data_IF_980514367821
#
_entry.id   IF_980514367821
#
_cell.length_a   1.000
_cell.length_b   1.000
_cell.length_c   1.000
_cell.angle_alpha   90.00
_cell.angle_beta   90.00
_cell.angle_gamma   90.00
#
_symmetry.space_group_name_H-M   'P 1'
#
loop_
_entity.id
_entity.type
_entity.pdbx_description
1 polymer ?
#
# COMPACT_ATOMS: atom_id res chain seq x y z
N UNK A 1 23.39 -96.10 -31.47
CA UNK A 1 23.88 -94.96 -32.11
C UNK A 1 22.43 -93.74 -31.72
N UNK A 2 21.30 -94.79 -30.94
CA UNK A 2 19.56 -93.96 -31.01
C UNK A 2 19.99 -93.03 -29.48
N UNK A 3 20.93 -93.57 -28.67
CA UNK A 3 21.45 -92.46 -27.68
C UNK A 3 22.61 -91.63 -27.65
N UNK A 4 22.98 -91.19 -28.45
CA UNK A 4 23.93 -90.38 -28.88
C UNK A 4 23.13 -89.31 -29.82
N UNK A 5 22.08 -89.59 -30.43
CA UNK A 5 20.95 -88.51 -31.21
C UNK A 5 20.76 -88.01 -30.70
N UNK A 6 19.96 -88.72 -29.45
CA UNK A 6 18.92 -87.95 -28.47
C UNK A 6 19.43 -86.92 -27.79
N UNK A 7 20.77 -87.13 -27.19
CA UNK A 7 21.74 -86.19 -26.60
C UNK A 7 22.16 -85.10 -27.46
N UNK A 8 22.29 -85.39 -28.56
CA UNK A 8 22.91 -84.00 -29.64
C UNK A 8 21.45 -83.33 -29.87
N UNK A 9 19.98 -83.52 -29.83
CA UNK A 9 19.03 -82.88 -29.83
C UNK A 9 18.67 -82.40 -28.82
N UNK A 10 19.05 -82.83 -27.30
CA UNK A 10 19.00 -82.45 -25.93
C UNK A 10 20.06 -81.13 -25.92
N UNK A 11 20.95 -80.71 -26.39
CA UNK A 11 21.81 -79.49 -27.10
C UNK A 11 21.86 -78.88 -27.47
N UNK A 12 20.93 -79.00 -28.63
CA UNK A 12 20.66 -77.97 -29.46
C UNK A 12 20.25 -76.73 -29.46
N UNK A 13 19.10 -76.66 -28.46
CA UNK A 13 18.69 -75.68 -27.77
C UNK A 13 19.54 -74.94 -27.06
N UNK A 14 20.52 -75.13 -26.45
CA UNK A 14 21.30 -74.72 -25.95
C UNK A 14 22.84 -74.07 -26.37
N UNK A 15 22.85 -74.83 -27.44
CA UNK A 15 23.79 -74.50 -27.96
C UNK A 15 23.55 -73.41 -28.87
N UNK A 16 22.47 -72.98 -29.26
CA UNK A 16 21.72 -72.16 -30.64
C UNK A 16 21.90 -70.71 -29.35
N UNK A 17 20.85 -70.94 -27.91
CA UNK A 17 21.54 -70.15 -26.93
C UNK A 17 23.19 -69.18 -26.57
N UNK A 18 24.14 -70.40 -26.57
CA UNK A 18 25.73 -69.96 -26.58
C UNK A 18 26.00 -69.25 -27.78
N UNK A 19 25.27 -69.39 -29.41
CA UNK A 19 25.63 -68.72 -30.29
C UNK A 19 24.81 -67.30 -30.61
N UNK A 20 23.88 -67.37 -29.96
CA UNK A 20 23.60 -66.06 -29.79
C UNK A 20 23.85 -65.37 -28.86
N UNK A 21 24.96 -65.50 -28.09
CA UNK A 21 25.88 -64.97 -27.54
C UNK A 21 26.91 -65.22 -27.73
N UNK A 22 27.24 -65.28 -28.99
CA UNK A 22 28.64 -65.18 -29.22
C UNK A 22 29.68 -66.31 -28.70
N UNK A 23 29.27 -67.28 -28.38
CA UNK A 23 30.17 -68.57 -27.65
C UNK A 23 29.57 -69.61 -28.26
N UNK A 24 31.17 -70.66 -28.63
CA UNK A 24 31.11 -71.85 -29.51
C UNK A 24 30.14 -72.81 -29.03
N UNK A 25 29.43 -73.53 -29.68
CA UNK A 25 28.74 -74.69 -29.25
C UNK A 25 29.26 -75.84 -28.74
N UNK A 26 28.84 -76.54 -27.87
CA UNK A 26 29.38 -77.95 -27.06
C UNK A 26 29.26 -78.75 -28.46
N UNK A 27 30.30 -79.24 -28.74
CA UNK A 27 30.30 -80.40 -29.82
C UNK A 27 30.50 -82.26 -28.50
N UNK A 28 29.82 -82.84 -28.99
CA UNK A 28 30.11 -84.57 -28.77
C UNK A 28 31.24 -85.45 -29.38
N UNK A 29 31.97 -85.90 -28.99
CA UNK A 29 33.32 -86.61 -29.99
C UNK A 29 32.16 -87.52 -30.43
N UNK A 30 32.80 -88.04 -31.60
CA UNK A 30 32.57 -89.09 -32.51
C UNK A 30 33.35 -90.41 -31.74
N UNK A 31 32.72 -91.23 -31.20
CA UNK A 31 33.42 -92.61 -30.86
C UNK A 31 34.41 -93.45 -32.00
N UNK A 32 33.96 -92.90 -33.17
CA UNK A 32 35.06 -93.66 -34.30
C UNK A 32 36.06 -92.54 -34.80
N UNK A 33 36.02 -91.31 -34.02
CA UNK A 33 37.17 -90.58 -34.17
C UNK A 33 37.98 -90.42 -32.99
N UNK A 34 39.12 -91.23 -33.05
CA UNK A 34 40.22 -91.19 -31.99
C UNK A 34 41.08 -90.17 -31.87
N UNK A 35 40.15 -88.97 -31.01
CA UNK A 35 40.55 -87.99 -30.47
C UNK A 35 41.56 -88.35 -29.07
N UNK A 36 42.35 -87.63 -28.72
CA UNK A 36 42.98 -87.87 -27.58
C UNK A 36 42.34 -88.16 -26.15
N UNK A 37 42.69 -89.11 -25.36
CA UNK A 37 41.14 -88.67 -23.99
C UNK A 37 41.50 -87.62 -23.09
N UNK A 38 42.83 -86.56 -23.38
CA UNK A 38 43.28 -85.69 -22.72
C UNK A 38 42.67 -83.97 -23.51
N UNK A 39 42.03 -84.24 -24.73
CA UNK A 39 41.93 -83.18 -24.96
C UNK A 39 39.75 -83.36 -25.25
N UNK A 40 39.16 -84.48 -24.45
CA UNK A 40 37.91 -84.40 -24.02
C UNK A 40 37.29 -84.46 -22.70
N UNK A 41 36.32 -83.96 -22.63
CA UNK A 41 35.78 -83.80 -20.95
C UNK A 41 34.52 -84.90 -21.39
N UNK A 42 35.02 -86.22 -20.12
CA UNK A 42 34.06 -87.21 -19.83
C UNK A 42 33.14 -87.03 -18.69
N UNK A 43 31.71 -86.51 -19.24
CA UNK A 43 30.76 -86.61 -17.97
C UNK A 43 29.91 -87.38 -18.44
N UNK A 44 29.34 -88.12 -16.81
CA UNK A 44 28.43 -88.71 -16.80
C UNK A 44 27.17 -88.08 -17.39
N UNK A 45 26.10 -89.19 -17.13
CA UNK A 45 25.00 -88.25 -17.74
C UNK A 45 24.29 -87.59 -16.77
N UNK A 46 24.09 -87.75 -15.30
CA UNK A 46 23.45 -86.27 -14.58
C UNK A 46 24.14 -85.42 -14.41
N UNK A 47 25.74 -85.26 -14.54
CA UNK A 47 26.58 -84.00 -14.40
C UNK A 47 26.33 -83.03 -15.41
N UNK A 48 26.22 -84.12 -16.80
CA UNK A 48 25.72 -83.37 -18.09
C UNK A 48 24.83 -82.70 -18.39
N UNK A 49 23.91 -83.30 -17.36
CA UNK A 49 22.03 -82.88 -17.42
C UNK A 49 22.03 -81.45 -16.49
N UNK A 50 22.49 -81.39 -15.59
CA UNK A 50 23.02 -80.56 -14.70
C UNK A 50 23.78 -79.10 -15.15
N UNK A 51 24.60 -79.63 -15.96
CA UNK A 51 25.85 -78.35 -16.70
C UNK A 51 25.01 -77.78 -17.60
N UNK A 52 24.30 -78.54 -18.40
CA UNK A 52 22.76 -77.73 -18.93
C UNK A 52 22.17 -76.95 -18.58
N UNK A 53 21.52 -77.51 -17.56
CA UNK A 53 20.26 -76.51 -16.66
C UNK A 53 20.95 -75.27 -16.29
N UNK A 54 22.13 -75.53 -15.54
CA UNK A 54 23.31 -74.05 -15.30
C UNK A 54 23.47 -72.97 -16.36
N UNK A 55 23.64 -73.70 -17.49
CA UNK A 55 23.90 -72.86 -18.70
C UNK A 55 22.82 -72.18 -19.29
N UNK A 56 21.65 -72.74 -19.24
CA UNK A 56 20.59 -72.64 -19.66
C UNK A 56 19.82 -71.30 -18.53
N UNK A 57 19.96 -71.85 -17.30
CA UNK A 57 19.51 -70.34 -16.31
C UNK A 57 21.24 -69.50 -16.48
N UNK A 58 21.88 -69.37 -16.70
CA UNK A 58 23.19 -68.38 -17.00
C UNK A 58 22.76 -67.86 -17.88
N UNK A 59 22.30 -68.62 -19.38
CA UNK A 59 21.83 -67.69 -20.26
C UNK A 59 20.76 -66.77 -20.24
N UNK A 60 19.81 -67.09 -19.94
CA UNK A 60 18.27 -66.54 -19.16
C UNK A 60 18.72 -65.69 -18.46
N UNK A 61 19.28 -65.52 -17.49
CA UNK A 61 19.77 -64.54 -16.62
C UNK A 61 20.52 -63.28 -17.39
N UNK A 62 21.30 -63.65 -18.06
CA UNK A 62 22.53 -62.94 -19.08
C UNK A 62 21.13 -61.86 -19.65
N UNK A 63 20.51 -62.18 -20.78
CA UNK A 63 19.37 -61.74 -21.50
C UNK A 63 18.88 -60.68 -20.61
N UNK A 64 18.23 -61.24 -19.42
CA UNK A 64 17.01 -60.49 -18.22
C UNK A 64 18.58 -59.44 -17.63
N UNK A 65 19.94 -59.49 -17.52
CA UNK A 65 20.79 -58.32 -16.77
C UNK A 65 20.84 -57.35 -18.37
N UNK A 66 21.00 -57.78 -19.42
CA UNK A 66 20.91 -57.10 -20.50
C UNK A 66 19.68 -56.08 -20.79
N UNK A 67 18.82 -56.91 -20.99
CA UNK A 67 17.46 -55.57 -20.36
C UNK A 67 17.29 -55.07 -19.82
N UNK A 68 17.54 -54.96 -18.28
CA UNK A 68 17.58 -54.39 -17.42
C UNK A 68 18.67 -53.00 -17.23
N UNK A 69 20.17 -53.58 -18.01
CA UNK A 69 21.00 -52.54 -18.34
C UNK A 69 20.90 -51.57 -19.65
N UNK A 70 19.67 -52.25 -20.22
CA UNK A 70 19.41 -50.89 -21.79
C UNK A 70 18.26 -50.19 -20.96
N UNK A 71 17.26 -51.00 -20.21
CA UNK A 71 16.33 -49.67 -19.78
C UNK A 71 16.94 -49.05 -18.51
N UNK A 72 18.18 -49.05 -18.10
CA UNK A 72 18.89 -48.48 -17.02
C UNK A 72 19.72 -47.48 -17.98
N UNK A 73 19.87 -47.39 -19.34
CA UNK A 73 20.45 -46.48 -19.91
C UNK A 73 19.42 -45.55 -20.56
N UNK A 74 18.41 -46.11 -20.98
CA UNK A 74 17.46 -45.19 -21.80
C UNK A 74 16.37 -44.08 -20.54
N UNK A 75 16.45 -44.78 -19.53
CA UNK A 75 16.53 -44.16 -18.27
C UNK A 75 17.24 -42.78 -17.65
N UNK A 76 18.25 -43.66 -17.46
CA UNK A 76 19.24 -42.25 -17.04
C UNK A 76 19.58 -40.87 -18.23
N UNK A 77 19.72 -41.54 -19.52
CA UNK A 77 19.79 -40.80 -20.46
C UNK A 77 18.31 -39.51 -20.61
N UNK A 78 17.18 -40.09 -20.35
CA UNK A 78 15.57 -39.32 -20.19
C UNK A 78 16.08 -38.46 -19.23
N UNK A 79 16.41 -39.03 -17.81
CA UNK A 79 16.84 -38.23 -16.19
C UNK A 79 18.19 -36.98 -16.82
N UNK A 80 19.09 -37.09 -17.50
CA UNK A 80 19.87 -36.29 -18.06
C UNK A 80 19.36 -35.18 -18.82
N UNK A 81 17.95 -35.51 -19.79
CA UNK A 81 17.35 -34.35 -20.68
C UNK A 81 16.68 -33.35 -19.72
N UNK A 82 16.10 -33.84 -18.63
CA UNK A 82 15.25 -33.48 -17.78
C UNK A 82 15.52 -32.64 -16.67
N UNK A 83 17.08 -32.98 -16.48
CA UNK A 83 18.05 -32.21 -15.50
C UNK A 83 18.00 -30.28 -16.98
N UNK A 84 18.62 -31.24 -17.92
CA UNK A 84 19.51 -29.99 -18.36
C UNK A 84 18.05 -28.70 -18.73
N UNK A 85 17.14 -29.72 -18.45
CA UNK A 85 15.69 -28.51 -19.32
C UNK A 85 15.71 -27.96 -17.93
N UNK A 86 15.46 -28.41 -16.66
CA UNK A 86 14.89 -27.95 -15.29
C UNK A 86 16.19 -26.94 -15.27
N UNK A 87 17.52 -26.88 -15.13
CA UNK A 87 18.96 -26.15 -15.26
C UNK A 87 18.33 -24.95 -16.50
N UNK A 88 17.84 -25.57 -17.22
CA UNK A 88 17.40 -23.82 -18.33
C UNK A 88 16.54 -23.22 -18.23
N UNK A 89 15.16 -23.82 -17.71
CA UNK A 89 14.26 -23.43 -16.57
C UNK A 89 14.48 -22.47 -15.83
N UNK A 90 15.19 -23.32 -14.69
CA UNK A 90 15.94 -22.58 -13.40
C UNK A 90 16.56 -20.93 -14.17
N UNK A 91 17.81 -21.00 -15.10
CA UNK A 91 18.35 -19.92 -15.28
C UNK A 91 17.59 -19.11 -15.62
N UNK A 92 16.78 -19.05 -16.63
CA UNK A 92 15.13 -17.97 -17.21
C UNK A 92 14.99 -17.17 -15.82
N UNK A 93 14.03 -18.48 -14.90
CA UNK A 93 13.48 -17.62 -13.51
C UNK A 93 14.71 -16.77 -12.49
N UNK A 94 16.14 -17.47 -13.09
CA UNK A 94 16.95 -16.34 -11.63
C UNK A 94 16.93 -15.43 -12.57
N UNK A 95 17.24 -14.86 -14.02
CA UNK A 95 17.11 -14.06 -15.03
C UNK A 95 16.07 -12.76 -14.92
N UNK A 96 14.85 -13.73 -14.57
CA UNK A 96 13.50 -12.89 -14.20
C UNK A 96 13.31 -12.22 -13.13
N UNK A 97 14.08 -13.05 -12.33
CA UNK A 97 13.74 -12.40 -10.62
C UNK A 97 15.09 -11.51 -10.69
N UNK A 98 16.38 -11.33 -11.21
CA UNK A 98 17.42 -10.58 -11.26
C UNK A 98 16.70 -8.69 -11.71
N UNK A 99 15.43 -9.28 -13.11
CA UNK A 99 15.57 -7.88 -13.59
C UNK A 99 13.85 -7.43 -12.54
N UNK A 100 13.52 -8.60 -12.07
CA UNK A 100 11.95 -7.87 -11.21
C UNK A 100 13.13 -7.41 -9.65
N UNK A 101 14.25 -7.14 -9.34
CA UNK A 101 14.77 -6.53 -8.10
C UNK A 101 15.38 -5.40 -8.76
N UNK A 102 15.85 -5.06 -10.16
CA UNK A 102 16.03 -3.76 -10.35
C UNK A 102 15.15 -2.93 -10.69
N UNK A 103 13.82 -3.34 -11.22
CA UNK A 103 13.13 -2.47 -11.23
C UNK A 103 12.16 -2.42 -9.93
N UNK A 104 12.18 -3.14 -8.83
CA UNK A 104 11.82 -3.01 -7.22
C UNK A 104 12.71 -1.78 -6.87
N UNK A 105 14.18 -1.68 -7.18
CA UNK A 105 15.11 -0.93 -6.96
C UNK A 105 14.33 0.60 -7.26
N UNK A 106 14.16 0.50 -8.67
CA UNK A 106 13.47 2.08 -9.18
C UNK A 106 12.76 2.18 -8.89
N UNK A 107 11.70 1.26 -8.38
CA UNK A 107 10.44 2.10 -8.17
C UNK A 107 10.71 2.36 -6.33
N UNK A 108 11.43 1.92 -5.35
CA UNK A 108 11.81 2.39 -3.96
C UNK A 108 12.51 3.55 -4.64
N UNK A 109 13.67 4.03 -5.32
CA UNK A 109 14.35 5.37 -4.97
C UNK A 109 12.97 6.46 -5.60
N UNK A 110 12.23 5.33 -6.59
CA UNK A 110 11.11 6.99 -7.09
C UNK A 110 9.99 7.19 -6.09
N UNK A 111 9.78 6.06 -5.19
CA UNK A 111 8.74 6.49 -3.87
C UNK A 111 9.71 7.43 -3.02
N UNK A 112 10.91 6.93 -2.76
CA UNK A 112 11.76 7.67 -1.67
C UNK A 112 12.08 9.26 -2.30
N UNK A 113 12.09 9.92 -3.42
CA UNK A 113 12.26 10.69 -3.94
C UNK A 113 10.93 11.44 -4.29
N UNK A 114 9.83 11.20 -3.98
CA UNK A 114 8.34 11.38 -3.64
C UNK A 114 8.26 11.98 -2.14
N UNK A 115 8.31 11.00 -1.67
CA UNK A 115 8.13 10.99 -0.07
C UNK A 115 9.03 12.57 0.71
N UNK A 116 10.48 12.17 -0.07
CA UNK A 116 11.35 13.32 0.39
C UNK A 116 10.83 14.79 -0.25
N UNK A 117 10.34 14.94 -1.69
CA UNK A 117 9.61 16.32 -2.52
C UNK A 117 8.28 16.51 -1.61
N UNK A 118 7.12 15.74 -1.16
CA UNK A 118 6.01 15.81 -0.42
C UNK A 118 6.89 16.39 1.16
N UNK A 119 7.48 15.97 2.13
CA UNK A 119 8.31 16.26 3.09
C UNK A 119 8.61 17.96 2.92
N UNK A 120 9.13 18.16 1.97
CA UNK A 120 9.82 19.44 1.69
C UNK A 120 8.84 20.47 1.56
N UNK A 121 8.12 19.91 0.68
CA UNK A 121 7.07 20.87 0.22
C UNK A 121 6.33 21.43 1.52
N UNK A 122 5.92 20.15 2.48
CA UNK A 122 5.60 20.33 3.77
C UNK A 122 5.82 21.22 4.67
N UNK A 123 7.31 21.04 5.19
CA UNK A 123 8.48 21.87 5.64
C UNK A 123 7.94 23.35 5.30
N UNK A 124 8.32 23.46 3.89
CA UNK A 124 8.41 25.02 3.33
C UNK A 124 6.88 25.50 3.16
N UNK A 125 5.84 24.61 3.34
CA UNK A 125 4.31 25.33 3.39
C UNK A 125 4.17 25.39 5.14
N UNK A 126 4.93 24.87 5.92
CA UNK A 126 4.65 25.36 7.64
C UNK A 126 5.66 26.33 7.75
N UNK A 127 6.76 26.62 7.39
CA UNK A 127 7.71 27.84 7.32
C UNK A 127 7.15 28.87 6.61
N UNK A 128 6.00 28.57 5.84
CA UNK A 128 5.31 30.46 5.30
C UNK A 128 4.35 30.34 6.22
N UNK A 129 3.40 29.28 6.34
CA UNK A 129 2.39 29.63 7.43
C UNK A 129 2.69 30.80 8.66
N UNK A 130 3.70 30.01 9.58
CA UNK A 130 4.69 30.34 10.71
C UNK A 130 4.67 31.87 10.43
N UNK A 131 5.49 31.90 9.09
CA UNK A 131 5.83 33.75 8.79
C UNK A 131 4.46 34.44 8.96
N UNK A 132 3.73 34.01 7.80
CA UNK A 132 2.16 34.62 8.42
C UNK A 132 1.52 35.10 9.25
N UNK A 133 1.64 34.05 10.25
CA UNK A 133 1.11 33.87 11.38
C UNK A 133 1.74 35.22 12.24
N UNK A 134 3.02 35.42 12.00
CA UNK A 134 3.85 36.16 12.85
C UNK A 134 3.44 37.51 12.88
N UNK A 135 3.73 37.66 11.03
CA UNK A 135 3.01 39.18 10.58
C UNK A 135 1.92 39.06 10.69
N UNK A 136 0.62 38.50 10.88
CA UNK A 136 -0.86 38.87 11.18
C UNK A 136 -0.59 39.40 12.59
N UNK A 137 0.00 38.54 13.19
CA UNK A 137 0.14 39.24 15.03
C UNK A 137 0.49 40.83 15.21
N UNK A 138 2.02 40.96 14.29
CA UNK A 138 2.70 42.22 14.24
C UNK A 138 1.66 43.07 13.39
N UNK A 139 0.92 42.78 12.47
CA UNK A 139 -0.07 43.72 11.79
C UNK A 139 -1.41 44.14 13.22
N UNK A 140 -2.09 43.37 13.95
CA UNK A 140 -3.26 43.44 14.75
C UNK A 140 -2.13 44.28 15.55
N UNK A 141 -1.22 43.89 16.75
CA UNK A 141 -0.62 44.81 17.55
C UNK A 141 -0.77 46.28 16.96
N UNK A 142 -0.39 46.81 15.18
CA UNK A 142 -0.29 47.81 14.74
C UNK A 142 -1.68 48.35 14.81
N UNK A 143 -2.47 48.08 14.44
CA UNK A 143 -3.96 48.47 14.24
C UNK A 143 -4.85 48.71 15.73
N UNK A 144 -4.33 47.99 16.82
CA UNK A 144 -4.47 48.16 18.22
C UNK A 144 -3.78 49.56 18.81
N UNK A 145 -2.41 49.64 18.46
CA UNK A 145 -2.22 51.01 18.77
C UNK A 145 -2.04 52.15 17.70
N UNK A 146 -2.60 51.92 16.69
CA UNK A 146 -3.46 52.88 16.14
C UNK A 146 -4.82 53.52 16.30
N UNK A 147 -5.99 52.44 17.03
CA UNK A 147 -6.99 52.59 17.38
C UNK A 147 -6.70 53.72 18.42
N UNK A 148 -5.89 53.43 19.43
CA UNK A 148 -5.69 53.82 20.80
C UNK A 148 -5.40 55.55 20.72
N UNK A 149 -4.10 55.53 19.08
CA UNK A 149 -3.88 57.01 19.15
C UNK A 149 -5.64 57.64 18.21
N UNK A 150 -6.08 57.15 17.70
CA UNK A 150 -7.49 57.26 16.78
C UNK A 150 -8.40 58.00 18.01
N UNK A 151 -8.31 56.87 19.37
CA UNK A 151 -9.28 57.68 20.05
C UNK A 151 -8.92 58.65 20.92
N UNK A 152 -7.67 59.00 20.89
CA UNK A 152 -6.62 60.32 22.04
C UNK A 152 -7.20 61.05 21.12
N UNK A 153 -6.94 61.20 19.79
CA UNK A 153 -6.95 62.05 18.99
C UNK A 153 -8.58 63.20 18.78
N UNK A 154 -9.09 61.90 18.63
CA UNK A 154 -10.98 62.12 19.53
C UNK A 154 -11.33 62.92 19.88
N UNK A 155 -10.96 62.42 21.02
CA UNK A 155 -10.87 63.24 22.69
C UNK A 155 -10.72 64.67 22.32
N UNK A 156 -9.31 65.22 22.11
CA UNK A 156 -8.57 66.05 21.82
C UNK A 156 -9.47 67.11 21.16
N UNK A 157 -10.06 66.52 19.54
CA UNK A 157 -10.95 67.36 18.97
C UNK A 157 -12.08 67.57 19.66
N UNK A 158 -12.81 66.70 20.07
CA UNK A 158 -13.86 67.07 21.18
C UNK A 158 -13.76 68.07 22.42
N UNK A 159 -12.58 68.32 22.89
CA UNK A 159 -12.30 69.19 23.44
C UNK A 159 -12.00 70.48 23.17
N UNK A 160 -11.28 70.59 22.19
CA UNK A 160 -11.05 71.77 21.51
C UNK A 160 -12.10 72.52 20.34
N UNK A 161 -13.34 71.49 20.59
CA UNK A 161 -14.42 71.67 19.99
C UNK A 161 -15.60 72.72 20.70
N UNK A 162 -15.59 72.09 22.25
CA UNK A 162 -15.82 72.40 23.52
C UNK A 162 -15.14 74.00 23.88
N UNK A 163 -14.03 74.33 23.75
CA UNK A 163 -13.47 75.39 24.00
C UNK A 163 -13.61 76.16 23.22
N UNK A 164 -13.89 76.02 21.62
CA UNK A 164 -14.12 76.72 20.47
C UNK A 164 -15.80 77.26 20.60
N UNK A 165 -16.29 75.97 21.11
CA UNK A 165 -18.59 76.53 21.45
C UNK A 165 -17.93 77.67 22.60
N UNK A 166 -17.20 77.57 23.56
CA UNK A 166 -17.49 78.45 24.89
C UNK A 166 -17.47 79.82 24.37
N UNK A 167 -15.64 79.65 23.37
CA UNK A 167 -15.36 81.15 22.93
C UNK A 167 -16.14 81.40 22.17
N UNK A 168 -16.53 81.15 21.22
CA UNK A 168 -17.84 81.83 19.74
C UNK A 168 -19.11 82.15 21.03
N UNK A 169 -19.99 81.43 22.27
CA UNK A 169 -20.77 81.82 22.62
C UNK A 169 -20.45 82.90 23.54
N UNK A 170 -19.49 83.27 23.85
CA UNK A 170 -19.09 84.79 24.60
C UNK A 170 -18.64 85.29 23.90
N UNK A 171 -18.24 85.34 22.58
CA UNK A 171 -17.80 86.40 21.95
C UNK A 171 -19.07 87.04 20.83
N UNK A 172 -20.06 86.11 20.75
CA UNK A 172 -21.75 86.47 20.74
C UNK A 172 -21.99 87.39 21.70
N UNK A 173 -22.20 86.91 22.89
CA UNK A 173 -22.53 87.81 24.33
C UNK A 173 -21.82 88.92 24.29
N UNK A 174 -20.61 89.14 23.41
CA UNK A 174 -19.83 90.63 24.32
C UNK A 174 -19.92 91.35 22.49
N UNK A 175 -20.54 90.81 21.59
CA UNK A 175 -20.71 91.61 20.50
C UNK A 175 -22.67 91.83 20.40
N UNK A 176 -23.49 91.19 21.52
CA UNK A 176 -24.76 91.70 21.74
C UNK A 176 -24.74 92.63 22.48
N UNK A 177 -23.24 92.76 23.96
CA UNK A 177 -23.30 93.52 24.19
C UNK A 177 -23.10 95.18 23.76
N UNK A 178 -22.45 95.01 22.76
CA UNK A 178 -21.55 96.24 22.00
C UNK A 178 -22.83 95.93 21.17
N UNK A 179 -23.63 95.66 20.88
CA UNK A 179 -24.19 95.89 19.61
C UNK A 179 -25.77 96.39 19.89
N UNK A 180 -25.38 96.45 21.80
CA UNK A 180 -26.90 97.69 22.93
C UNK A 180 -26.21 98.32 23.38
N UNK A 181 -24.92 98.59 23.25
CA UNK A 181 -24.13 100.28 23.53
C UNK A 181 -24.12 100.65 22.44
N UNK A 182 -23.87 100.15 21.26
CA UNK A 182 -23.79 101.18 19.41
C UNK A 182 -25.61 101.38 19.66
N UNK A 183 -26.16 101.17 19.93
CA UNK A 183 -27.91 101.89 20.00
C UNK A 183 -27.61 102.75 20.98
N UNK A 184 -26.93 103.71 20.74
CA UNK A 184 -26.92 105.41 21.22
C UNK A 184 -26.34 105.79 20.31
N UNK A 185 -26.17 105.96 18.91
CA UNK A 185 -26.11 106.95 17.73
C UNK A 185 -26.27 106.82 16.43
N UNK A 186 -27.63 108.22 16.41
CA UNK A 186 -28.18 108.89 14.98
C UNK A 186 -28.78 107.88 14.11
N UNK A 187 -29.59 108.60 13.73
CA UNK A 187 -31.04 107.53 12.68
C UNK A 187 -30.87 107.90 11.16
N UNK A 188 -29.93 107.11 10.40
CA UNK A 188 -30.29 107.17 9.01
C UNK A 188 -29.62 105.54 7.90
N UNK A 189 -29.05 104.85 8.82
CA UNK A 189 -29.16 103.74 8.50
C UNK A 189 -30.31 102.61 8.17
N UNK A 190 -31.39 103.05 9.37
CA UNK A 190 -32.29 101.78 9.79
C UNK A 190 -33.38 101.50 8.38
N UNK A 191 -33.23 102.87 7.32
CA UNK A 191 -33.82 102.28 6.43
C UNK A 191 -34.03 101.48 5.27
N UNK A 192 -32.54 101.27 5.31
CA UNK A 192 -31.40 100.00 3.90
C UNK A 192 -31.71 98.69 4.40
N UNK A 193 -31.84 98.64 5.77
CA UNK A 193 -31.38 97.31 6.73
C UNK A 193 -33.06 96.89 6.38
N UNK A 194 -34.10 97.49 6.83
CA UNK A 194 -35.58 96.82 7.01
C UNK A 194 -36.26 96.55 5.79
N UNK A 195 -35.67 97.40 4.38
CA UNK A 195 -36.15 96.75 2.73
C UNK A 195 -35.12 95.45 2.75
N UNK A 196 -34.38 95.32 3.24
CA UNK A 196 -33.25 93.80 3.15
C UNK A 196 -33.95 93.01 3.78
N UNK A 197 -34.68 92.31 5.32
CA UNK A 197 -35.15 92.15 5.93
C UNK A 197 -36.70 91.75 5.49
N UNK A 198 -37.13 92.29 5.52
CA UNK A 198 -38.18 92.87 4.79
C UNK A 198 -38.84 91.51 3.41
N UNK A 199 -37.72 91.38 2.26
CA UNK A 199 -38.16 90.82 1.27
C UNK A 199 -37.22 89.10 1.54
N UNK A 200 -36.69 89.06 2.54
CA UNK A 200 -36.21 87.79 3.01
C UNK A 200 -37.29 87.33 3.55
N UNK A 201 -37.92 87.88 4.82
CA UNK A 201 -38.89 87.32 5.05
C UNK A 201 -39.81 86.73 4.35
N UNK A 202 -40.43 87.52 3.70
CA UNK A 202 -41.36 87.26 2.26
C UNK A 202 -40.94 85.97 1.42
N UNK A 203 -39.72 85.60 0.93
CA UNK A 203 -39.48 84.50 0.50
C UNK A 203 -39.23 83.13 1.44
N UNK A 204 -39.38 83.50 2.61
CA UNK A 204 -38.70 82.01 3.82
C UNK A 204 -40.25 81.57 4.06
N UNK A 205 -41.62 82.90 4.50
CA UNK A 205 -42.89 82.53 4.49
C UNK A 205 -43.81 81.65 3.42
N UNK A 206 -43.35 81.79 2.15
CA UNK A 206 -43.27 80.76 1.02
C UNK A 206 -43.34 79.37 1.01
N UNK A 207 -42.18 79.30 1.60
CA UNK A 207 -41.36 77.92 1.17
C UNK A 207 -41.95 77.04 2.74
N UNK A 208 -42.19 77.71 4.17
CA UNK A 208 -42.44 76.83 5.34
C UNK A 208 -43.56 76.87 5.77
N UNK A 209 -44.78 76.41 5.15
CA UNK A 209 -45.97 76.49 5.93
C UNK A 209 -47.42 76.42 4.65
N UNK A 210 -47.43 75.05 5.17
CA UNK A 210 -48.66 74.30 4.38
C UNK A 210 -49.50 73.64 5.06
N UNK A 211 -49.73 74.47 6.48
CA UNK A 211 -50.84 73.55 7.25
C UNK A 211 -50.73 73.35 8.30
N UNK A 212 -51.04 74.14 9.92
CA UNK A 212 -51.67 73.83 11.01
C UNK A 212 -53.43 73.71 10.87
N UNK A 213 -53.98 73.82 11.84
CA UNK A 213 -53.64 73.04 12.95
C UNK A 213 -54.96 72.66 13.74
N UNK A 214 -55.33 71.55 14.45
CA UNK A 214 -56.01 71.31 15.88
C UNK A 214 -55.86 70.54 16.91
N UNK A 215 -55.41 70.85 18.30
CA UNK A 215 -54.76 69.57 19.54
C UNK A 215 -56.41 68.89 19.62
N UNK A 216 -55.57 67.65 19.77
CA UNK A 216 -56.36 67.11 20.93
C UNK A 216 -55.19 66.04 21.71
N UNK A 217 -55.14 66.38 23.01
CA UNK A 217 -54.09 65.80 23.55
C UNK A 217 -54.04 64.25 23.82
N UNK A 218 -53.11 63.98 23.54
CA UNK A 218 -53.06 62.78 23.24
C UNK A 218 -52.03 62.35 24.36
N UNK A 219 -51.24 61.43 25.30
CA UNK A 219 -50.33 61.09 25.59
C UNK A 219 -49.97 60.02 25.20
N UNK A 220 -48.56 59.39 25.13
CA UNK A 220 -47.98 58.71 24.84
C UNK A 220 -47.77 57.55 23.89
N UNK A 221 -47.87 58.41 22.60
CA UNK A 221 -48.09 57.48 21.42
C UNK A 221 -46.07 57.36 21.18
N UNK A 222 -45.57 57.69 21.58
CA UNK A 222 -43.96 57.96 20.96
C UNK A 222 -44.31 56.18 21.72
N UNK A 223 -44.13 56.12 22.77
CA UNK A 223 -44.24 54.54 23.13
C UNK A 223 -44.65 53.36 22.48
N UNK A 224 -46.04 54.07 22.10
CA UNK A 224 -46.75 53.02 21.36
C UNK A 224 -45.97 52.80 20.10
N UNK A 225 -45.60 53.76 18.95
CA UNK A 225 -44.82 53.90 18.00
C UNK A 225 -43.21 53.16 18.49
N UNK A 226 -43.04 53.29 19.26
CA UNK A 226 -41.48 52.64 19.42
C UNK A 226 -41.73 51.02 19.91
N UNK A 227 -42.84 51.07 20.58
CA UNK A 227 -43.46 49.62 20.65
C UNK A 227 -43.84 48.57 19.34
N UNK A 228 -44.91 49.32 18.39
CA UNK A 228 -44.44 49.12 17.46
C UNK A 228 -43.55 48.67 16.54
N UNK A 229 -42.48 49.12 16.27
CA UNK A 229 -41.16 49.41 15.65
C UNK A 229 -40.63 48.07 16.24
N UNK A 230 -40.38 47.57 17.65
CA UNK A 230 -39.82 46.63 18.29
C UNK A 230 -40.58 45.55 17.97
N UNK A 231 -42.07 45.67 17.79
CA UNK A 231 -42.76 44.20 17.28
C UNK A 231 -42.60 43.95 15.58
N UNK A 232 -42.17 45.14 14.73
CA UNK A 232 -42.23 44.81 13.46
C UNK A 232 -40.50 44.30 13.86
N UNK A 233 -39.67 44.80 14.33
CA UNK A 233 -38.20 44.65 14.28
C UNK A 233 -38.50 43.00 15.15
N UNK A 234 -38.97 42.36 15.94
CA UNK A 234 -38.97 40.90 16.34
C UNK A 234 -40.06 39.92 15.63
N UNK A 235 -40.80 40.68 14.77
CA UNK A 235 -41.42 39.54 13.42
C UNK A 235 -40.90 39.08 12.60
N UNK A 236 -40.11 40.48 11.58
CA UNK A 236 -39.08 39.79 10.81
C UNK A 236 -38.27 39.07 11.76
N UNK A 237 -37.45 39.11 12.48
CA UNK A 237 -36.36 38.08 13.32
C UNK A 237 -37.22 36.78 13.69
N UNK A 238 -38.44 37.00 13.80
CA UNK A 238 -39.11 35.44 13.71
C UNK A 238 -39.39 34.97 12.32
N UNK A 239 -39.11 35.14 11.05
CA UNK A 239 -39.30 35.12 10.05
C UNK A 239 -37.83 34.29 9.94
N UNK A 240 -37.18 35.25 10.31
CA UNK A 240 -35.33 34.95 9.94
C UNK A 240 -35.63 33.98 10.61
N UNK A 241 -35.73 33.20 11.98
CA UNK A 241 -35.46 32.42 13.24
C UNK A 241 -36.32 31.11 12.07
N UNK A 242 -37.26 31.13 11.12
CA UNK A 242 -37.88 30.29 11.00
C UNK A 242 -37.03 29.85 9.59
N UNK A 243 -36.85 30.63 9.20
CA UNK A 243 -35.92 30.37 7.49
C UNK A 243 -34.66 29.43 8.43
N UNK A 244 -33.75 29.75 9.44
CA UNK A 244 -32.76 29.24 9.53
C UNK A 244 -33.36 27.61 10.13
N UNK A 245 -34.51 27.59 10.71
CA UNK A 245 -35.01 26.48 11.73
C UNK A 245 -35.28 25.54 10.23
N UNK A 246 -35.75 25.97 9.31
CA UNK A 246 -36.32 25.20 8.18
C UNK A 246 -34.98 24.82 7.68
N UNK A 247 -33.31 25.66 7.17
CA UNK A 247 -32.29 24.87 7.21
C UNK A 247 -31.74 23.87 6.99
N UNK A 248 -32.02 24.00 9.22
CA UNK A 248 -31.47 23.65 9.93
C UNK A 248 -31.92 21.80 10.00
N UNK A 249 -33.42 22.17 9.85
CA UNK A 249 -34.39 20.66 9.52
C UNK A 249 -33.46 20.22 8.38
N UNK A 250 -33.40 21.09 6.99
CA UNK A 250 -33.07 20.06 6.19
C UNK A 250 -31.44 19.49 6.00
N UNK A 251 -30.52 20.13 6.91
CA UNK A 251 -29.26 19.74 6.87
C UNK A 251 -29.46 18.56 7.88
N UNK A 252 -29.97 18.53 8.99
CA UNK A 252 -30.11 17.34 10.09
C UNK A 252 -31.10 16.13 9.87
N UNK A 253 -32.38 16.82 8.57
CA UNK A 253 -33.19 15.31 8.63
C UNK A 253 -33.02 14.93 7.03
N UNK A 254 -32.22 14.76 6.05
CA UNK A 254 -32.61 15.07 4.68
C UNK A 254 -33.69 14.02 4.01
N UNK A 255 -34.41 13.48 5.01
CA UNK A 255 -35.02 11.79 4.46
C UNK A 255 -36.61 12.23 4.77
N UNK A 256 -36.81 13.41 4.88
CA UNK A 256 -38.75 13.51 5.02
C UNK A 256 -38.96 13.89 3.68
N UNK A 257 -40.13 13.26 3.23
CA UNK A 257 -40.80 14.18 2.00
C UNK A 257 -41.37 15.10 2.95
N UNK A 258 -40.80 16.46 2.44
CA UNK A 258 -42.13 17.38 2.94
C UNK A 258 -43.40 17.39 1.92
N UNK A 259 -44.74 17.27 2.27
CA UNK A 259 -45.68 16.81 1.80
C UNK A 259 -46.00 18.41 1.41
N UNK A 260 -46.52 18.23 0.39
CA UNK A 260 -46.27 19.92 -0.71
C UNK A 260 -47.50 20.76 -0.11
N UNK A 261 -46.75 21.99 -0.33
CA UNK A 261 -47.58 23.17 -0.87
C UNK A 261 -48.40 23.90 0.65
N UNK A 262 -47.67 24.34 1.28
CA UNK A 262 -48.03 25.64 1.92
C UNK A 262 -47.09 27.00 1.16
N UNK A 263 -48.59 27.67 0.71
CA UNK A 263 -48.36 28.91 0.33
C UNK A 263 -47.84 30.41 0.90
N UNK A 264 -46.51 30.57 0.60
CA UNK A 264 -45.45 31.50 0.80
C UNK A 264 -46.11 32.80 2.32
N UNK A 265 -47.47 32.93 2.03
CA UNK A 265 -48.35 34.04 2.53
C UNK A 265 -48.61 34.00 3.60
N UNK A 266 -49.10 32.71 4.15
CA UNK A 266 -49.56 32.09 5.78
C UNK A 266 -48.29 32.24 7.04
N UNK A 267 -49.13 33.06 7.84
CA UNK A 267 -48.34 33.52 9.07
C UNK A 267 -47.98 32.90 9.71
N UNK A 268 -46.69 33.19 10.03
CA UNK A 268 -45.62 32.16 10.63
C UNK A 268 -46.00 31.58 12.17
N UNK A 269 -46.86 30.60 12.31
CA UNK A 269 -47.00 30.21 13.63
C UNK A 269 -46.23 29.94 14.48
N UNK A 270 -45.67 30.00 15.92
CA UNK A 270 -44.50 29.83 16.03
C UNK A 270 -44.85 28.53 17.28
N UNK A 271 -46.17 27.45 16.88
CA UNK A 271 -46.91 26.76 17.43
C UNK A 271 -45.65 25.30 15.86
N UNK A 272 -46.22 25.62 14.93
CA UNK A 272 -45.28 24.70 13.69
C UNK A 272 -43.77 25.06 14.12
N UNK A 273 -43.17 26.06 14.15
CA UNK A 273 -41.47 25.96 14.62
C UNK A 273 -41.58 25.48 16.14
N UNK A 274 -42.27 25.46 16.88
CA UNK A 274 -41.93 24.12 18.16
C UNK A 274 -42.09 22.95 17.74
N UNK A 275 -43.04 22.71 16.77
CA UNK A 275 -43.30 21.30 16.16
C UNK A 275 -42.26 20.73 15.60
N UNK A 276 -41.42 21.33 14.97
CA UNK A 276 -40.41 21.32 13.94
C UNK A 276 -39.24 20.98 15.20
N UNK A 277 -39.00 21.63 16.07
CA UNK A 277 -37.74 21.32 17.22
C UNK A 277 -38.32 20.13 17.51
N UNK A 278 -39.66 19.89 17.95
CA UNK A 278 -39.73 18.54 18.91
C UNK A 278 -39.23 17.43 18.05
N UNK A 279 -39.97 17.16 16.57
CA UNK A 279 -39.51 16.58 15.49
C UNK A 279 -38.14 15.95 15.54
N UNK A 280 -37.47 17.23 15.64
CA UNK A 280 -35.56 17.10 15.70
C UNK A 280 -35.56 16.62 16.66
N UNK A 281 -36.16 16.74 17.56
CA UNK A 281 -35.31 16.48 19.23
C UNK A 281 -35.34 15.01 19.33
N UNK A 282 -36.87 14.63 19.16
CA UNK A 282 -37.34 12.92 19.11
C UNK A 282 -36.08 12.33 18.02
N UNK A 283 -36.13 12.47 17.13
CA UNK A 283 -35.14 11.82 16.34
C UNK A 283 -33.44 11.67 16.36
N UNK A 284 -33.42 12.74 17.13
CA UNK A 284 -31.81 13.32 18.21
C UNK A 284 -31.86 11.85 19.40
N UNK A 285 -32.94 12.04 20.04
CA UNK A 285 -33.05 11.12 21.27
C UNK A 285 -33.40 9.85 20.70
N UNK A 286 -33.76 8.87 19.71
CA UNK A 286 -34.12 7.63 19.31
C UNK A 286 -32.51 7.19 19.78
N UNK A 287 -32.42 6.05 21.27
CA UNK A 287 -30.82 5.83 21.43
C UNK A 287 -31.40 4.14 20.74
N UNK A 288 -30.44 3.54 20.20
CA UNK A 288 -30.40 2.60 20.00
C UNK A 288 -31.15 1.35 20.09
N UNK A 289 -31.94 0.63 19.45
CA UNK A 289 -31.80 -1.08 19.49
C UNK A 289 -32.87 -1.34 19.01
N UNK A 290 -33.87 -0.86 17.47
CA UNK A 290 -34.76 -1.47 16.58
C UNK A 290 -33.97 -1.67 15.26
N UNK A 291 -33.95 -2.40 14.89
CA UNK A 291 -33.09 -2.76 13.42
C UNK A 291 -33.98 -2.41 12.45
N UNK A 292 -34.15 -0.89 12.45
CA UNK A 292 -34.64 -0.41 10.93
C UNK A 292 -33.71 -1.05 9.56
N UNK A 293 -34.38 -1.69 8.81
CA UNK A 293 -34.24 -2.29 7.97
C UNK A 293 -33.04 -1.29 7.12
N UNK A 294 -31.98 -1.12 7.46
CA UNK A 294 -31.31 -0.29 6.63
C UNK A 294 -31.72 0.43 5.39
N UNK A 295 -31.79 1.65 5.50
CA UNK A 295 -32.53 2.66 4.59
C UNK A 295 -31.39 2.19 3.12
N UNK A 296 -32.32 2.28 2.04
CA UNK A 296 -31.76 2.03 0.65
C UNK A 296 -30.39 2.68 0.49
N UNK A 297 -30.50 4.31 1.29
CA UNK A 297 -28.89 4.93 0.94
C UNK A 297 -27.61 4.31 1.55
N UNK A 298 -28.47 3.56 2.99
CA UNK A 298 -27.04 2.54 3.82
C UNK A 298 -26.91 2.01 3.08
N UNK A 299 -27.76 0.73 2.70
CA UNK A 299 -26.88 -0.19 1.87
C UNK A 299 -26.38 0.07 0.67
N UNK A 300 -26.68 1.07 0.09
CA UNK A 300 -25.66 1.76 -0.95
C UNK A 300 -24.40 2.29 -0.61
N UNK A 301 -24.15 3.02 0.34
CA UNK A 301 -23.27 3.39 0.89
C UNK A 301 -22.16 2.17 1.92
N UNK A 302 -23.15 1.36 2.31
CA UNK A 302 -22.28 -0.14 2.03
C UNK A 302 -21.22 -0.60 1.06
N UNK A 303 -22.14 -1.26 0.05
CA UNK A 303 -21.53 -1.48 -0.75
C UNK A 303 -20.98 -0.35 -1.99
N UNK A 304 -21.13 0.72 -1.59
CA UNK A 304 -20.05 1.70 -2.15
C UNK A 304 -19.03 1.74 -1.56
N UNK A 305 -18.80 1.53 -0.26
CA UNK A 305 -17.92 1.37 0.63
C UNK A 305 -17.32 -0.10 0.65
N UNK A 306 -17.68 -1.25 -0.11
CA UNK A 306 -17.07 -2.39 -0.22
C UNK A 306 -16.02 -2.28 -1.59
N UNK A 307 -17.01 -1.59 -2.62
CA UNK A 307 -16.77 -1.95 -3.70
C UNK A 307 -15.34 -0.56 -3.60
N UNK A 308 -15.36 0.30 -3.11
CA UNK A 308 -13.82 1.18 -3.16
C UNK A 308 -12.67 0.01 -2.21
N UNK A 309 -13.51 -0.24 -1.36
CA UNK A 309 -12.11 -0.86 -0.47
C UNK A 309 -11.41 -2.38 -1.30
N UNK A 310 -12.35 -3.05 -2.15
CA UNK A 310 -11.77 -4.36 -2.88
C UNK A 310 -11.93 -4.37 -4.25
N UNK A 311 -11.91 -2.69 -4.67
CA UNK A 311 -12.03 -2.28 -6.04
C UNK A 311 -12.67 -3.54 -7.50
N UNK A 312 -14.03 -3.03 -6.84
CA UNK A 312 -15.14 -3.71 -7.60
C UNK A 312 -16.12 -2.77 -8.26
N UNK A 313 -16.23 -2.51 -9.33
CA UNK A 313 -16.14 -2.05 -10.15
C UNK A 313 -18.47 -1.28 -10.82
N UNK A 314 -18.71 -2.65 -10.03
CA UNK A 314 -20.09 -3.56 -10.57
C UNK A 314 -20.72 -3.70 -8.96
N UNK A 315 -22.21 -3.54 -8.68
CA UNK A 315 -22.90 -4.04 -7.92
C UNK A 315 -23.18 -5.66 -7.97
N UNK A 316 -23.03 -6.04 -9.51
CA UNK A 316 -23.01 -7.63 -9.69
C UNK A 316 -21.70 -8.11 -9.12
N UNK A 317 -20.71 -7.77 -9.08
CA UNK A 317 -19.22 -7.99 -8.86
C UNK A 317 -19.09 -8.18 -7.14
N UNK A 318 -19.93 -7.95 -6.22
CA UNK A 318 -19.86 -7.77 -5.32
C UNK A 318 -19.83 -8.66 -4.42
N UNK A 319 -21.17 -9.35 -4.98
CA UNK A 319 -21.85 -10.51 -4.37
C UNK A 319 -20.46 -11.95 -4.54
N UNK A 320 -19.72 -12.15 -5.87
CA UNK A 320 -18.70 -12.66 -5.85
C UNK A 320 -17.70 -12.37 -5.09
N UNK A 321 -17.02 -10.49 -4.86
CA UNK A 321 -15.72 -10.62 -4.11
C UNK A 321 -16.02 -10.70 -2.93
N UNK A 322 -17.32 -10.69 -2.15
CA UNK A 322 -17.65 -11.09 -0.88
C UNK A 322 -17.19 -12.78 -0.62
N UNK A 323 -17.61 -13.51 -1.59
CA UNK A 323 -17.58 -14.99 -1.16
C UNK A 323 -16.13 -15.54 -1.49
N UNK A 324 -15.44 -14.57 -2.17
CA UNK A 324 -13.70 -14.94 -2.45
C UNK A 324 -13.34 -14.30 -0.81
N UNK A 325 -13.68 -12.91 -0.46
CA UNK A 325 -12.93 -12.61 0.17
C UNK A 325 -13.28 -13.64 1.83
N UNK A 326 -14.41 -14.56 2.26
CA UNK A 326 -14.48 -15.09 3.15
C UNK A 326 -14.38 -16.24 2.65
N UNK A 327 -14.15 -16.73 1.36
CA UNK A 327 -13.29 -18.35 1.07
C UNK A 327 -11.59 -18.18 1.52
N UNK A 328 -10.85 -16.94 0.96
CA UNK A 328 -9.44 -16.52 1.66
C UNK A 328 -9.08 -16.10 2.88
N UNK A 329 -10.59 -16.18 3.73
CA UNK A 329 -10.29 -15.71 5.17
C UNK A 329 -10.19 -17.24 5.57
N UNK A 330 -11.06 -18.24 5.32
CA UNK A 330 -11.52 -19.39 5.66
C UNK A 330 -9.80 -20.31 5.53
N UNK A 331 -8.95 -20.03 4.06
CA UNK A 331 -8.08 -20.63 3.75
C UNK A 331 -6.62 -19.95 4.97
N UNK A 332 -6.80 -19.02 5.22
CA UNK A 332 -5.89 -18.02 5.80
C UNK A 332 -6.02 -18.45 7.30
N UNK A 333 -7.21 -18.28 7.91
CA UNK A 333 -7.63 -19.10 9.01
C UNK A 333 -7.38 -20.81 9.23
N UNK A 334 -7.06 -21.61 8.33
CA UNK A 334 -7.18 -23.02 8.87
C UNK A 334 -5.39 -22.86 8.10
N UNK A 335 -4.91 -22.25 7.55
CA UNK A 335 -3.62 -22.05 6.95
C UNK A 335 -2.53 -21.92 8.83
N UNK A 336 -3.13 -20.79 8.97
CA UNK A 336 -2.79 -20.14 10.43
C UNK A 336 -3.30 -21.56 11.56
N UNK A 337 -4.22 -21.92 11.55
CA UNK A 337 -4.09 -23.41 12.48
C UNK A 337 -3.14 -24.71 12.27
N UNK A 338 -3.34 -24.78 10.68
CA UNK A 338 -2.21 -25.51 10.24
C UNK A 338 -0.89 -25.09 10.64
N UNK A 339 -0.33 -23.58 10.59
CA UNK A 339 1.19 -23.84 11.14
C UNK A 339 1.41 -23.36 12.46
N UNK A 340 0.17 -23.60 13.39
CA UNK A 340 0.26 -23.95 15.20
C UNK A 340 0.65 -24.97 15.53
N UNK A 341 -0.29 -25.90 14.33
CA UNK A 341 -0.42 -27.22 14.83
C UNK A 341 1.42 -28.14 14.61
N UNK A 342 1.73 -27.50 13.43
CA UNK A 342 3.03 -28.03 12.98
C UNK A 342 4.31 -27.27 13.80
N UNK A 343 3.99 -25.76 14.43
CA UNK A 343 4.80 -25.57 15.19
C UNK A 343 4.73 -25.46 16.49
N UNK A 344 3.82 -26.32 17.33
CA UNK A 344 2.81 -26.91 18.58
C UNK A 344 3.37 -25.44 19.22
N UNK A 345 2.45 -24.44 18.61
CA UNK A 345 2.26 -23.07 19.13
C UNK A 345 0.40 -23.39 19.72
N UNK A 346 0.59 -22.59 21.08
CA UNK A 346 -1.12 -22.63 21.76
C UNK A 346 -2.24 -21.69 20.58
N UNK A 347 -3.51 -22.17 20.66
CA UNK A 347 -4.46 -21.68 19.97
C UNK A 347 -4.34 -20.38 20.12
N UNK A 348 -4.19 -19.77 21.11
CA UNK A 348 -4.53 -18.11 21.41
C UNK A 348 -3.29 -17.37 21.11
N UNK A 349 -2.13 -17.70 20.39
CA UNK A 349 -0.96 -17.30 19.31
C UNK A 349 -1.40 -16.24 18.18
N UNK A 350 -1.00 -15.08 18.61
CA UNK A 350 -1.52 -13.47 17.50
C UNK A 350 -0.50 -14.28 16.26
N UNK A 351 -1.57 -13.93 14.86
CA UNK A 351 -1.06 -14.34 13.30
C UNK A 351 0.57 -14.38 13.31
N UNK A 352 0.90 -12.28 14.12
CA UNK A 352 2.29 -12.39 13.80
C UNK A 352 3.36 -13.42 14.28
N UNK A 353 2.87 -13.61 15.15
CA UNK A 353 3.68 -14.41 16.24
C UNK A 353 4.34 -15.64 15.82
N UNK A 354 3.28 -16.05 14.96
CA UNK A 354 3.23 -17.41 14.26
C UNK A 354 4.41 -17.17 13.11
N UNK A 355 4.20 -15.99 12.07
CA UNK A 355 4.88 -15.55 11.01
C UNK A 355 6.28 -15.65 11.47
N UNK A 356 6.40 -14.96 12.62
CA UNK A 356 8.16 -14.70 13.32
C UNK A 356 8.69 -16.11 13.63
N UNK A 357 8.12 -16.82 14.34
CA UNK A 357 8.31 -18.31 14.57
C UNK A 357 8.59 -19.37 13.02
N UNK A 358 8.13 -18.54 12.35
CA UNK A 358 7.86 -19.63 10.55
C UNK A 358 10.22 -18.47 10.27
N UNK A 359 9.70 -17.73 10.45
CA UNK A 359 11.19 -16.50 9.63
C UNK A 359 11.83 -16.97 10.72
N UNK A 360 12.09 -17.17 11.52
CA UNK A 360 13.06 -17.88 13.09
C UNK A 360 13.36 -19.26 12.30
N UNK A 361 12.55 -20.28 11.79
CA UNK A 361 12.93 -21.41 11.57
C UNK A 361 13.92 -21.70 10.29
N UNK A 362 12.82 -20.76 9.21
CA UNK A 362 13.76 -20.85 7.86
C UNK A 362 14.99 -20.18 7.84
N UNK A 363 15.82 -18.52 8.74
CA UNK A 363 16.40 -18.86 9.09
C UNK A 363 17.65 -19.54 9.29
N UNK A 364 17.47 -19.86 10.43
CA UNK A 364 17.68 -21.31 11.10
C UNK A 364 18.09 -22.28 10.13
N UNK A 365 17.49 -22.94 9.11
CA UNK A 365 17.77 -23.71 8.11
C UNK A 365 18.40 -23.36 7.21
N UNK A 366 18.24 -22.02 6.59
CA UNK A 366 19.35 -21.74 5.63
C UNK A 366 21.08 -21.56 6.24
N UNK A 367 20.93 -21.36 7.39
CA UNK A 367 22.30 -21.61 7.88
C UNK A 367 23.00 -22.91 8.17
N UNK A 368 22.11 -23.91 9.02
CA UNK A 368 22.14 -25.27 8.06
C UNK A 368 22.50 -25.61 7.02
N UNK A 369 21.89 -25.41 6.14
CA UNK A 369 22.45 -25.77 4.53
C UNK A 369 23.48 -24.60 4.03
N UNK A 370 23.68 -23.71 4.36
CA UNK A 370 24.99 -23.36 4.31
C UNK A 370 26.24 -24.00 5.25
N UNK A 371 25.81 -24.57 5.97
CA UNK A 371 27.20 -25.49 6.78
C UNK A 371 26.99 -26.50 6.45
N UNK A 372 26.63 -26.90 6.01
CA UNK A 372 26.33 -28.49 5.30
C UNK A 372 26.94 -28.16 3.94
N UNK A 373 26.98 -27.35 3.11
CA UNK A 373 27.58 -26.87 1.63
C UNK A 373 28.72 -26.78 2.00
N UNK A 374 29.26 -25.79 3.03
CA UNK A 374 31.15 -25.98 3.06
C UNK A 374 31.29 -26.85 3.79
N UNK A 375 31.15 -27.57 4.69
CA UNK A 375 31.42 -29.47 4.64
C UNK A 375 31.50 -30.04 3.37
N UNK A 376 30.53 -30.15 2.38
CA UNK A 376 30.53 -30.98 1.72
C UNK A 376 31.96 -30.21 0.46
N UNK A 377 32.02 -29.05 0.47
CA UNK A 377 32.98 -28.23 -0.63
C UNK A 377 34.12 -29.12 0.27
N UNK A 378 34.27 -28.78 1.67
CA UNK A 378 36.22 -29.57 2.08
C UNK A 378 36.19 -30.99 2.03
N UNK A 379 34.39 -32.00 2.43
CA UNK A 379 34.96 -33.38 1.95
C UNK A 379 35.63 -33.67 0.27
N UNK A 380 34.76 -32.79 -0.71
CA UNK A 380 35.12 -32.60 -2.02
C UNK A 380 36.35 -31.96 -2.37
N UNK A 381 36.94 -30.97 -1.60
CA UNK A 381 38.69 -30.51 -1.88
C UNK A 381 39.70 -31.53 -1.33
N UNK A 382 39.30 -32.47 0.08
CA UNK A 382 40.08 -33.56 0.52
C UNK A 382 40.06 -34.65 -0.59
N UNK A 383 38.81 -35.11 -1.05
CA UNK A 383 39.25 -36.10 -1.87
C UNK A 383 39.90 -35.83 -3.47
N UNK A 384 39.69 -34.98 -3.74
CA UNK A 384 40.79 -34.27 -4.52
C UNK A 384 41.95 -34.15 -4.62
N UNK A 385 42.59 -34.12 -3.43
CA UNK A 385 43.97 -33.48 -2.79
C UNK A 385 44.20 -35.63 -2.70
N UNK A 386 43.34 -36.39 -2.30
CA UNK A 386 43.70 -37.71 -1.92
C UNK A 386 44.07 -38.10 -3.04
N UNK A 387 42.91 -37.81 -4.53
CA UNK A 387 43.80 -38.91 -5.94
C UNK A 387 44.52 -38.33 -6.53
N UNK A 388 44.63 -36.31 -6.41
CA UNK A 388 45.66 -35.70 -7.40
C UNK A 388 47.17 -36.49 -6.25
N UNK A 389 46.99 -36.30 -5.37
CA UNK A 389 48.60 -36.03 -4.79
C UNK A 389 49.71 -37.61 -5.18
N UNK A 390 48.82 -38.53 -5.13
CA UNK A 390 49.86 -39.45 -5.43
C UNK A 390 50.37 -39.91 -6.52
N UNK A 391 48.96 -39.62 -7.77
CA UNK A 391 49.94 -39.54 -8.97
C UNK A 391 50.86 -38.47 -9.18
N UNK A 392 50.27 -37.41 -8.73
CA UNK A 392 51.24 -36.04 -9.18
C UNK A 392 52.47 -36.30 -8.43
N UNK A 393 52.93 -36.92 -7.08
CA UNK A 393 53.86 -37.31 -6.29
C UNK A 393 54.62 -38.35 -7.38
N UNK A 394 53.64 -39.47 -7.86
CA UNK A 394 54.48 -40.39 -8.60
C UNK A 394 55.22 -39.65 -9.84
N UNK A 395 54.36 -39.32 -10.59
CA UNK A 395 55.15 -38.22 -12.21
C UNK A 395 55.79 -37.49 -11.74
N UNK A 396 56.26 -36.54 -10.31
CA UNK A 396 57.46 -35.89 -10.11
C UNK A 396 58.85 -37.01 -9.75
N UNK A 397 58.08 -37.85 -8.73
CA UNK A 397 59.29 -38.47 -8.73
C UNK A 397 60.03 -39.21 -9.68
N UNK A 398 59.15 -39.65 -10.71
CA UNK A 398 59.60 -40.36 -12.31
C UNK A 398 60.55 -39.78 -12.67
N UNK A 399 60.15 -38.44 -13.20
CA UNK A 399 60.85 -37.15 -13.64
C UNK A 399 62.33 -36.79 -13.13
N UNK A 400 62.47 -36.40 -11.30
CA UNK A 400 63.30 -36.43 -10.48
C UNK A 400 64.52 -37.67 -10.73
N UNK A 401 63.99 -39.23 -11.02
CA UNK A 401 64.48 -39.96 -10.96
C UNK A 401 65.36 -40.57 -12.15
N UNK A 402 64.56 -39.75 -13.85
CA UNK A 402 64.79 -40.24 -15.24
C UNK A 402 66.15 -38.76 -15.62
N UNK A 403 65.82 -37.84 -14.79
CA UNK A 403 66.81 -36.74 -15.23
C UNK A 403 68.26 -36.66 -13.55
N UNK A 404 68.02 -37.87 -12.89
CA UNK A 404 68.67 -37.35 -12.25
C UNK A 404 68.98 -36.74 -10.48
N UNK A 405 67.82 -35.86 -10.73
CA UNK A 405 68.23 -34.74 -9.79
C UNK A 405 67.06 -34.96 -8.46
N UNK A 406 67.55 -34.15 -7.50
CA UNK A 406 66.95 -34.46 -6.12
C UNK A 406 65.91 -33.38 -5.95
N UNK A 407 65.88 -32.62 -6.28
CA UNK A 407 64.99 -31.64 -6.01
C UNK A 407 64.04 -31.16 -7.07
N UNK A 408 62.59 -30.88 -6.51
CA UNK A 408 61.99 -30.47 -8.20
C UNK A 408 62.23 -29.31 -8.73
N UNK A 409 63.00 -28.19 -8.08
CA UNK A 409 63.22 -26.65 -8.37
C UNK A 409 64.47 -27.03 -9.47
N UNK A 410 65.21 -28.33 -9.02
CA UNK A 410 66.16 -28.83 -10.34
C UNK A 410 65.70 -29.06 -11.88
N UNK A 411 64.55 -29.68 -11.97
CA UNK A 411 63.89 -30.49 -12.90
C UNK A 411 64.04 -29.34 -14.07
N UNK A 412 63.78 -28.21 -14.40
CA UNK A 412 63.63 -27.24 -15.24
C UNK A 412 65.16 -26.77 -15.68
N UNK A 413 65.94 -26.56 -14.79
CA UNK A 413 67.49 -26.41 -15.12
C UNK A 413 67.86 -27.58 -15.95
N UNK A 414 67.70 -29.03 -14.60
CA UNK A 414 68.22 -30.23 -15.70
C UNK A 414 67.75 -30.52 -17.10
N UNK A 415 66.47 -30.12 -17.39
CA UNK A 415 65.96 -30.15 -18.49
C UNK A 415 66.63 -29.06 -19.61
N UNK A 416 66.70 -27.62 -19.35
CA UNK A 416 67.20 -26.44 -20.13
C UNK A 416 68.72 -26.80 -20.56
N UNK A 417 69.49 -27.80 -19.75
CA UNK A 417 71.15 -28.31 -19.77
C UNK A 417 71.32 -29.44 -20.64
N UNK A 418 70.17 -30.05 -20.69
CA UNK A 418 69.85 -31.28 -21.56
C UNK A 418 69.66 -30.86 -22.73
N UNK A 419 68.37 -29.78 -23.38
CA UNK A 419 68.68 -29.37 -24.19
C UNK A 419 69.61 -28.72 -25.08
N UNK A 420 70.62 -27.94 -24.41
CA UNK A 420 71.58 -27.16 -24.52
C UNK A 420 73.10 -27.89 -24.98
N UNK A 421 72.55 -29.42 -24.29
CA UNK A 421 73.45 -29.77 -25.36
C UNK A 421 73.40 -31.31 -26.10
N UNK A 422 71.60 -31.01 -26.90
CA UNK A 422 71.34 -32.12 -27.96
C UNK A 422 71.13 -31.16 -29.39
N UNK A 423 71.93 -29.41 -29.27
CA UNK A 423 71.90 -28.95 -30.14
C UNK A 423 73.86 -28.98 -30.13
#
# INVERSE_FOLDING_TARGET
>A
MEIFGFLKMEWDDVNKRLQHHGFKPVFFADPAENKSPADLVLLDKKSAAELRTTLRVMLTDSERRQALIQELVMSNNQLKMEVQEHMSRAAQQCQRVTELEELLDKVKTRVQDLEDRYLSKAVQQHSHTQQLQKEKLEAHRRCEILEQKLSKQKEEATQLQRKLHFITKKEEQRLALQRQASQQRSPKYFFFFFLKFQLLNEISAVVTDHKGPLRVHRPDFQDVLSTLKVWAEQLDLLKGLQCSLKELSVRLMPLQPCDGGYNTDEAAEVGDMLLLVDAMLENASADDKVLRSPTRHTLESMVSHFQKLFDVTSLRGVYPRMNEVYTKLGEMTNAMRNLRDILDLDGGVSPAEVVKHVSRLVSSIESLLQSLLLFFSIIMKVKQHEEFFPAFHALVTGILQTLGVSHLDDILPALKALTETAQ
#
